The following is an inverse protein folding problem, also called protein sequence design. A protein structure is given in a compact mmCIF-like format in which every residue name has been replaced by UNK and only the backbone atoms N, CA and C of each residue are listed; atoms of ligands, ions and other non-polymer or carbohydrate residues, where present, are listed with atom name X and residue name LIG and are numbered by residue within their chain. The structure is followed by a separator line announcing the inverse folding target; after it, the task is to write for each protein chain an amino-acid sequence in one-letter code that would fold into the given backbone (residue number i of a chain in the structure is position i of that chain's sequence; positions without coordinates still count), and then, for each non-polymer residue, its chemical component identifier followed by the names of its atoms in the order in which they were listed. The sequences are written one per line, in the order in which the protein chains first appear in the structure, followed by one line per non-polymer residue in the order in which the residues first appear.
data_IF_599884744163
#
_entry.id   IF_599884744163
#
_cell.length_a   1.000
_cell.length_b   1.000
_cell.length_c   1.000
_cell.angle_alpha   90.00
_cell.angle_beta   90.00
_cell.angle_gamma   90.00
#
_symmetry.space_group_name_H-M   'P 1'
#
loop_
_entity.id
_entity.type
_entity.pdbx_description
1 polymer ?
#
# COMPACT_ATOMS: atom_id res chain seq x y z
N UNK A 1 1.10 -18.06 -11.82
CA UNK A 1 0.24 -16.74 -12.15
C UNK A 1 -0.28 -16.59 -10.95
N UNK A 2 0.20 -15.40 -9.73
CA UNK A 2 -0.85 -15.07 -8.68
C UNK A 2 -1.92 -14.16 -8.82
N UNK A 3 -2.73 -15.15 -8.91
CA UNK A 3 -4.32 -13.83 -9.47
C UNK A 3 -5.19 -14.07 -8.12
N UNK A 4 -6.19 -13.19 -7.86
CA UNK A 4 -6.81 -13.12 -6.58
C UNK A 4 -6.56 -13.27 -5.33
N UNK A 5 -5.50 -13.00 -4.95
CA UNK A 5 -4.78 -13.25 -3.44
C UNK A 5 -5.77 -12.48 -2.49
N UNK A 6 -6.16 -11.46 -3.02
CA UNK A 6 -7.21 -10.98 -2.03
C UNK A 6 -8.68 -10.35 -3.17
N UNK A 7 -8.80 -10.17 -3.95
CA UNK A 7 -9.91 -9.94 -5.04
C UNK A 7 -9.25 -8.69 -5.45
N UNK A 8 -8.97 -7.69 -4.89
CA UNK A 8 -8.98 -6.05 -5.05
C UNK A 8 -7.89 -5.57 -4.31
N UNK A 9 -6.70 -4.86 -4.94
CA UNK A 9 -5.51 -4.33 -4.51
C UNK A 9 -5.42 -2.69 -4.92
N UNK A 10 -4.05 -3.01 -5.76
CA UNK A 10 -4.54 -1.11 -6.51
C UNK A 10 -5.39 -1.16 -7.57
N UNK A 11 -5.91 -2.43 -8.35
CA UNK A 11 -7.32 -2.34 -8.80
C UNK A 11 -7.95 -3.41 -8.98
N UNK A 12 -8.89 -3.43 -9.26
CA UNK A 12 -9.75 -4.92 -9.50
C UNK A 12 -9.06 -5.60 -10.74
N UNK A 13 -7.96 -5.64 -11.28
CA UNK A 13 -7.96 -6.88 -12.53
C UNK A 13 -6.34 -6.13 -12.34
N UNK A 14 -5.33 -6.68 -10.77
CA UNK A 14 -4.54 -7.00 -10.75
C UNK A 14 -3.51 -8.26 -11.16
N UNK A 15 -2.48 -8.37 -11.39
CA UNK A 15 -1.90 -9.45 -11.96
C UNK A 15 -0.36 -9.82 -11.20
N UNK A 16 0.07 -10.57 -10.59
CA UNK A 16 1.34 -10.58 -10.31
C UNK A 16 2.23 -12.30 -10.79
N UNK A 17 2.92 -11.83 -11.34
CA UNK A 17 3.70 -12.85 -12.46
C UNK A 17 4.92 -13.43 -11.36
N UNK A 18 4.96 -14.55 -11.16
CA UNK A 18 6.90 -15.36 -10.88
C UNK A 18 7.19 -16.26 -11.49
N UNK A 19 8.47 -15.76 -11.68
CA UNK A 19 9.33 -16.43 -12.79
C UNK A 19 10.23 -17.42 -11.50
N UNK A 20 9.60 -18.24 -11.38
CA UNK A 20 10.21 -19.90 -10.58
C UNK A 20 11.54 -19.90 -10.15
N UNK A 21 12.33 -19.63 -11.84
CA UNK A 21 13.56 -20.09 -11.79
C UNK A 21 14.39 -18.94 -11.45
N UNK A 22 14.03 -17.82 -11.36
CA UNK A 22 14.95 -16.89 -10.93
C UNK A 22 14.80 -16.44 -9.26
N UNK A 23 13.41 -16.94 -8.78
CA UNK A 23 12.97 -16.96 -7.73
C UNK A 23 12.32 -14.74 -8.11
N UNK A 24 11.86 -14.72 -9.09
CA UNK A 24 11.68 -13.08 -9.23
C UNK A 24 9.89 -12.85 -9.16
N UNK A 25 9.70 -12.08 -8.59
CA UNK A 25 8.03 -11.77 -8.17
C UNK A 25 8.08 -10.10 -9.25
N UNK A 26 7.25 -10.17 -10.53
CA UNK A 26 6.51 -9.03 -10.85
C UNK A 26 5.61 -8.59 -9.76
N UNK A 27 5.12 -7.78 -9.65
CA UNK A 27 3.85 -6.91 -9.10
C UNK A 27 3.05 -6.04 -9.35
N UNK A 28 3.56 -5.96 -10.49
CA UNK A 28 2.64 -4.38 -11.30
C UNK A 28 2.63 -2.95 -9.99
N UNK A 29 1.23 -2.29 -10.19
CA UNK A 29 1.63 -0.96 -9.42
C UNK A 29 1.01 -1.57 -7.74
N UNK A 30 0.62 -2.58 -7.90
CA UNK A 30 0.51 -3.56 -6.15
C UNK A 30 1.76 -2.88 -5.33
N UNK A 31 3.13 -3.35 -6.18
CA UNK A 31 4.36 -2.10 -5.11
C UNK A 31 4.82 -1.97 -5.85
N UNK A 32 5.18 -0.53 -5.18
CA UNK A 32 6.08 1.13 -5.63
C UNK A 32 7.28 1.42 -5.07
N UNK A 33 8.13 1.88 -5.49
CA UNK A 33 9.28 2.60 -4.63
C UNK A 33 9.43 3.97 -4.67
N UNK A 34 9.42 4.67 -3.73
CA UNK A 34 9.76 6.11 -3.46
C UNK A 34 9.29 7.01 -3.93
N UNK A 35 7.13 6.65 -4.22
CA UNK A 35 6.38 7.40 -4.28
C UNK A 35 4.82 6.48 -4.01
N UNK A 36 4.01 7.61 -4.05
CA UNK A 36 2.50 7.38 -3.82
C UNK A 36 1.95 6.42 -4.93
N UNK A 37 1.19 5.49 -4.90
CA UNK A 37 -0.12 5.37 -6.23
C UNK A 37 -0.90 6.26 -5.93
N UNK A 38 -2.09 5.75 -6.54
CA UNK A 38 -3.32 6.49 -6.86
C UNK A 38 -4.33 5.15 -5.98
N UNK A 39 -5.11 5.50 -5.25
CA UNK A 39 -5.88 4.66 -5.12
C UNK A 39 -7.47 5.39 -5.05
N UNK A 40 -7.98 4.69 -6.15
CA UNK A 40 -9.39 5.42 -6.75
C UNK A 40 -10.71 4.21 -6.37
N UNK A 41 -11.44 4.81 -7.27
CA UNK A 41 -12.91 3.47 -6.95
C UNK A 41 -12.73 2.08 -7.14
N UNK A 42 -11.22 1.79 -7.97
CA UNK A 42 -11.18 0.58 -8.38
C UNK A 42 -10.39 -0.35 -7.21
N UNK A 43 -9.50 0.58 -6.55
CA UNK A 43 -8.81 -0.15 -5.49
C UNK A 43 -8.83 -0.29 -4.31
N UNK A 44 -8.67 -0.91 -3.57
CA UNK A 44 -8.63 -1.26 -2.06
C UNK A 44 -7.39 -1.65 -1.17
N UNK A 45 -7.23 -0.78 -0.30
CA UNK A 45 -6.04 -0.09 0.63
C UNK A 45 -5.49 -1.57 1.53
N UNK A 46 -6.80 -2.15 2.21
CA UNK A 46 -6.30 -3.12 2.48
C UNK A 46 -5.94 -4.51 1.86
N UNK A 47 -6.52 -4.71 0.83
CA UNK A 47 -6.31 -5.66 0.18
C UNK A 47 -5.14 -5.34 -0.61
N UNK A 48 -4.45 -4.49 -1.04
CA UNK A 48 -2.64 -3.98 -1.45
C UNK A 48 -2.08 -4.41 -0.30
N UNK A 49 -2.26 -3.91 0.77
CA UNK A 49 -1.36 -4.45 2.24
C UNK A 49 -1.56 -5.99 2.28
N UNK A 50 -2.64 -6.68 1.90
CA UNK A 50 -2.69 -7.96 2.28
C UNK A 50 -1.56 -8.62 0.98
N UNK A 51 -1.94 -7.98 -0.21
CA UNK A 51 -0.79 -8.23 -1.49
C UNK A 51 0.34 -8.01 -1.13
N UNK A 52 0.72 -7.40 -0.42
CA UNK A 52 2.57 -6.78 -0.08
C UNK A 52 2.69 -7.57 0.73
N UNK A 53 1.85 -7.79 2.08
CA UNK A 53 2.46 -8.63 2.60
C UNK A 53 2.57 -10.22 2.68
N UNK A 54 1.78 -10.99 1.90
CA UNK A 54 1.87 -12.39 0.86
C UNK A 54 3.45 -12.23 0.05
N UNK A 55 3.65 -10.75 -0.61
CA UNK A 55 4.60 -10.98 -1.65
C UNK A 55 5.74 -10.92 -0.85
N UNK A 56 5.94 -10.59 0.48
CA UNK A 56 7.01 -10.67 1.52
C UNK A 56 7.14 -11.96 1.77
N UNK A 57 6.13 -12.99 2.46
CA UNK A 57 6.11 -14.35 2.77
C UNK A 57 6.53 -15.28 1.81
N UNK A 58 6.59 -14.65 0.57
CA UNK A 58 7.04 -15.87 -0.86
C UNK A 58 8.22 -15.95 -0.50
N UNK A 59 9.35 -15.42 0.24
CA UNK A 59 10.78 -15.13 0.26
C UNK A 59 11.41 -15.26 -0.59
N UNK A 60 10.87 -14.56 -1.50
CA UNK A 60 12.02 -14.72 -2.85
C UNK A 60 12.98 -14.05 -2.96
N UNK A 61 13.88 -13.96 -4.30
CA UNK A 61 15.03 -13.15 -4.07
C UNK A 61 14.82 -11.59 -4.77
N UNK A 62 13.85 -11.49 -5.70
CA UNK A 62 13.81 -10.41 -6.69
C UNK A 62 12.54 -9.85 -6.73
N UNK A 63 12.54 -8.84 -6.58
CA UNK A 63 10.88 -8.04 -6.57
C UNK A 63 10.90 -7.20 -7.47
N UNK A 64 9.99 -6.77 -8.45
CA UNK A 64 9.94 -5.77 -9.90
C UNK A 64 9.19 -5.38 -9.45
N UNK A 65 8.86 -4.25 -9.02
CA UNK A 65 7.37 -3.33 -8.51
C UNK A 65 7.24 -2.81 -10.12
N UNK A 66 5.82 -2.20 -10.22
CA UNK A 66 5.26 -1.45 -11.22
C UNK A 66 6.24 0.08 -11.78
N UNK A 67 6.46 0.50 -10.40
CA UNK A 67 7.51 1.66 -10.53
C UNK A 67 8.75 2.05 -9.73
N UNK A 68 9.99 1.61 -10.49
CA UNK A 68 11.22 2.44 -9.26
C UNK A 68 11.67 0.91 -9.66
N UNK A 69 13.07 1.01 -9.23
CA UNK A 69 14.39 0.05 -9.02
C UNK A 69 13.58 -1.32 -8.19
N UNK A 70 14.13 -2.80 -9.13
CA UNK A 70 14.05 -3.79 -8.96
C UNK A 70 15.02 -4.01 -7.76
N UNK A 71 14.42 -5.02 -6.84
CA UNK A 71 15.23 -4.95 -5.34
C UNK A 71 14.90 -6.43 -4.78
N UNK A 72 15.30 -6.41 -3.24
CA UNK A 72 14.53 -7.45 -2.22
C UNK A 72 13.58 -7.57 -2.18
N UNK A 73 12.79 -7.95 -0.53
CA UNK A 73 11.47 -7.68 -0.27
C UNK A 73 11.61 -6.24 0.46
N UNK A 74 13.36 -6.21 1.49
CA UNK A 74 13.35 -5.10 2.65
C UNK A 74 13.14 -4.02 1.46
N UNK A 75 14.00 -3.54 0.32
CA UNK A 75 13.89 -2.30 -0.67
C UNK A 75 13.17 -2.41 -1.16
N UNK A 76 12.39 -3.40 -1.80
CA UNK A 76 11.11 -2.99 -3.05
C UNK A 76 9.99 -3.40 -2.24
N UNK A 77 9.15 -3.87 -1.32
CA UNK A 77 8.24 -4.00 -0.72
C UNK A 77 7.81 -3.65 0.28
N UNK A 78 8.69 -3.56 1.49
CA UNK A 78 8.96 -3.31 2.76
C UNK A 78 8.56 -1.82 3.18
N UNK A 79 8.93 -0.88 2.28
CA UNK A 79 9.13 0.79 2.53
C UNK A 79 7.45 1.07 2.27
N UNK A 80 6.68 0.29 1.05
CA UNK A 80 5.75 0.89 0.94
C UNK A 80 4.50 0.19 1.73
N UNK A 81 4.72 -1.21 2.00
CA UNK A 81 3.92 -2.02 3.03
C UNK A 81 3.53 -1.00 4.09
N UNK A 82 4.85 -0.57 4.77
CA UNK A 82 5.01 -0.24 5.99
C UNK A 82 4.58 1.61 6.03
N UNK A 83 4.49 2.21 5.17
CA UNK A 83 3.75 3.30 4.91
C UNK A 83 2.20 3.02 4.64
N UNK A 84 1.62 1.90 4.11
CA UNK A 84 0.28 2.26 4.33
C UNK A 84 -0.19 1.60 5.51
N UNK A 85 0.49 0.53 6.24
CA UNK A 85 0.46 0.34 7.70
C UNK A 85 0.08 1.53 8.51
N UNK A 86 1.21 1.90 8.19
CA UNK A 86 1.18 3.55 8.92
C UNK A 86 -0.39 3.87 9.34
N UNK A 87 -0.51 4.40 8.04
CA UNK A 87 -1.34 5.17 7.52
C UNK A 87 -2.47 4.74 8.23
N UNK A 88 -2.99 3.00 7.43
CA UNK A 88 -4.52 2.00 8.45
C UNK A 88 -4.31 2.58 9.94
N UNK A 89 -3.06 1.88 10.68
CA UNK A 89 -3.30 2.58 11.82
C UNK A 89 -3.27 3.63 12.76
N UNK A 90 -3.14 5.01 11.78
CA UNK A 90 -3.20 6.03 12.05
C UNK A 90 -4.79 6.60 11.54
N UNK A 91 -5.36 6.14 10.84
CA UNK A 91 -6.92 6.25 10.29
C UNK A 91 -7.50 5.41 11.71
N UNK A 92 -7.41 4.08 11.39
CA UNK A 92 -8.00 3.21 12.72
C UNK A 92 -8.17 3.71 13.92
N UNK A 93 -6.78 4.45 14.33
CA UNK A 93 -7.40 5.20 16.27
C UNK A 93 -7.94 6.14 16.32
N UNK A 94 -7.96 6.79 14.58
CA UNK A 94 -8.35 8.31 14.75
C UNK A 94 -10.21 7.92 14.49
N UNK A 95 -10.68 7.36 13.46
CA UNK A 95 -12.06 6.58 14.03
C UNK A 95 -12.81 5.97 15.04
N UNK A 96 -12.04 5.50 16.11
CA UNK A 96 -12.26 4.89 17.11
C UNK A 96 -12.37 6.04 18.04
N UNK A 97 -11.92 7.07 17.83
CA UNK A 97 -11.68 8.31 18.89
C UNK A 97 -12.73 9.91 17.64
N UNK A 98 -13.55 9.26 16.84
CA UNK A 98 -14.50 10.13 16.45
C UNK A 98 -13.67 11.26 15.60
N UNK A 99 -12.85 11.24 15.43
CA UNK A 99 -11.75 12.15 14.41
C UNK A 99 -12.43 11.41 12.69
N UNK A 100 -12.76 13.21 12.29
CA UNK A 100 -12.21 13.07 10.67
C UNK A 100 -10.88 12.84 9.98
N UNK A 101 -11.30 12.85 8.65
CA UNK A 101 -9.72 12.05 7.73
C UNK A 101 -8.95 14.02 7.87
N UNK A 102 -9.43 14.63 7.84
CA UNK A 102 -9.13 15.87 8.22
C UNK A 102 -8.11 16.34 9.30
N UNK A 103 -8.76 15.89 10.67
CA UNK A 103 -8.46 15.99 11.79
C UNK A 103 -6.89 14.95 11.86
N UNK A 104 -7.10 13.47 11.61
CA UNK A 104 -6.50 12.61 11.64
C UNK A 104 -5.17 12.78 10.32
N UNK A 105 -5.18 13.49 9.67
CA UNK A 105 -4.25 13.40 8.34
C UNK A 105 -2.84 14.62 9.46
N UNK A 106 -3.20 15.61 10.12
CA UNK A 106 -1.90 15.97 11.04
C UNK A 106 -0.91 15.42 11.54
N UNK A 107 -2.03 14.29 12.74
CA UNK A 107 -1.58 13.06 13.18
C UNK A 107 -0.41 12.19 12.25
N UNK A 108 -1.32 11.67 11.07
CA UNK A 108 -0.47 10.75 10.63
C UNK A 108 0.90 11.27 10.05
N UNK A 109 0.43 12.40 9.59
CA UNK A 109 1.53 13.10 8.95
C UNK A 109 2.93 13.22 9.74
N UNK A 110 3.09 13.46 11.00
CA UNK A 110 4.02 13.07 11.84
C UNK A 110 4.81 12.07 11.99
N UNK A 111 4.27 11.20 11.96
CA UNK A 111 4.55 9.77 11.35
C UNK A 111 5.20 9.22 10.80
N UNK A 112 5.30 9.75 9.01
CA UNK A 112 5.37 9.46 7.96
C UNK A 112 6.40 10.76 7.53
N UNK A 113 7.49 11.13 8.27
CA UNK A 113 8.47 12.06 8.26
C UNK A 113 9.99 10.90 7.11
N UNK A 114 9.28 10.57 7.43
CA UNK A 114 10.22 9.44 6.48
C UNK A 114 9.87 9.41 4.70
N UNK A 115 8.62 9.74 4.54
CA UNK A 115 8.02 9.23 3.33
C UNK A 115 7.97 10.89 2.63
N UNK A 116 8.35 11.76 3.40
CA UNK A 116 7.81 13.11 2.87
C UNK A 116 8.63 13.79 1.47
N UNK A 117 10.10 13.02 1.21
CA UNK A 117 10.80 13.15 -0.04
C UNK A 117 10.13 12.15 -1.20
N UNK A 118 9.03 11.25 -0.73
CA UNK A 118 8.56 10.56 -1.67
C UNK A 118 7.24 10.80 -2.97
N UNK A 119 7.57 11.05 -4.50
CA UNK A 119 6.81 11.39 -5.34
C UNK A 119 5.71 11.65 -5.22
N UNK A 120 4.83 12.52 -4.93
CA UNK A 120 3.21 12.57 -4.95
C UNK A 120 2.66 12.37 -3.50
N UNK A 121 3.76 12.77 -2.19
CA UNK A 121 3.35 12.92 -0.84
C UNK A 121 2.43 14.02 -0.78
N UNK A 122 2.72 15.22 -1.06
CA UNK A 122 2.18 16.22 -0.62
C UNK A 122 1.00 16.03 -1.19
N UNK A 123 0.30 15.41 -2.51
CA UNK A 123 -0.49 15.65 -2.85
C UNK A 123 -1.16 14.28 -3.30
N UNK A 124 -1.25 13.78 -2.54
CA UNK A 124 -1.69 11.97 -2.68
C UNK A 124 -1.72 11.53 -0.96
N UNK A 125 -1.14 11.89 -0.14
CA UNK A 125 -1.15 11.77 1.27
C UNK A 125 -2.63 11.26 2.30
N UNK A 126 -2.82 13.06 1.75
CA UNK A 126 -4.57 13.30 2.66
C UNK A 126 -5.67 12.45 2.05
N UNK A 127 -5.10 12.17 0.01
CA UNK A 127 -6.25 11.01 -0.57
C UNK A 127 -6.03 9.74 0.24
N UNK A 128 -4.68 9.21 0.36
CA UNK A 128 -5.11 7.86 1.16
C UNK A 128 -5.74 7.57 2.63
N UNK A 129 -5.44 8.44 3.26
CA UNK A 129 -6.18 9.13 4.53
C UNK A 129 -7.53 9.03 4.51
N UNK A 130 -8.26 9.79 3.38
CA UNK A 130 -10.17 9.94 3.09
C UNK A 130 -10.18 8.45 2.49
N UNK A 131 -9.41 7.74 1.55
CA UNK A 131 -9.76 6.74 1.27
C UNK A 131 -9.68 5.14 2.12
N UNK A 132 -8.87 5.33 2.94
CA UNK A 132 -8.42 4.41 4.30
C UNK A 132 -9.44 4.74 5.19
N UNK A 133 -10.23 5.79 5.29
CA UNK A 133 -11.12 6.04 6.28
C UNK A 133 -12.49 5.44 5.48
N UNK A 134 -12.93 5.90 4.56
CA UNK A 134 -13.92 4.96 3.93
C UNK A 134 -14.05 3.75 4.06
N UNK A 135 -12.48 2.71 3.55
CA UNK A 135 -12.80 1.72 3.88
C UNK A 135 -13.07 1.76 4.94
N UNK A 136 -12.89 1.39 6.03
CA UNK A 136 -12.40 1.38 7.73
C UNK A 136 -14.02 1.65 7.86
N UNK A 137 -14.81 2.79 7.73
CA UNK A 137 -15.81 2.91 7.75
C UNK A 137 -17.09 1.73 7.06
N UNK A 138 -16.81 1.69 6.16
CA UNK A 138 -17.53 0.79 5.34
C UNK A 138 -17.65 -0.96 5.87
N UNK A 139 -16.38 -1.22 6.58
CA UNK A 139 -16.11 -2.82 7.50
C UNK A 139 -16.76 -2.46 8.52
N UNK A 140 -17.09 -1.66 9.40
CA UNK A 140 -18.20 -1.36 10.53
C UNK A 140 -19.06 -1.47 10.43
N UNK A 141 -19.97 -1.44 9.29
CA UNK A 141 -21.70 -1.16 8.63
C UNK A 141 -21.96 -2.92 8.25
#
# INVERSE_FOLDING_TARGET
MHHDITGVAHTNTDLMIEHIKTKTLFMGDNGLVHRHGRFDETSDMHGNIAVLQYATDLNLTYYVPGHGPTGNATTTVKPFLHYLQIVQDEVKKGYEQDLTDYEIKPIADKKLTAYHDWHGYESNMGKHIGKMFGEIESLDE
#
